data_IF_036620851565
#
_entry.id   IF_036620851565
#
_cell.length_a   1.000
_cell.length_b   1.000
_cell.length_c   1.000
_cell.angle_alpha   90.00
_cell.angle_beta   90.00
_cell.angle_gamma   90.00
#
_symmetry.space_group_name_H-M   'P 1'
#
loop_
_entity.id
_entity.type
_entity.pdbx_description
1 polymer ?
#
# COMPACT_ATOMS: atom_id res chain seq x y z
N UNK A 1 29.14 -14.07 -14.41
CA UNK A 1 28.43 -13.52 -13.08
C UNK A 1 27.85 -11.79 -13.12
N UNK A 2 29.25 -10.86 -13.74
CA UNK A 2 28.47 -9.63 -14.33
C UNK A 2 27.83 -9.22 -15.18
N UNK A 3 27.76 -10.10 -16.42
CA UNK A 3 26.51 -10.10 -17.02
C UNK A 3 24.96 -10.39 -17.06
N UNK A 4 25.05 -11.29 -15.62
CA UNK A 4 23.68 -11.62 -15.24
C UNK A 4 23.04 -10.62 -14.34
N UNK A 5 23.86 -9.75 -13.52
CA UNK A 5 23.97 -8.63 -12.88
C UNK A 5 23.15 -7.21 -13.45
N UNK A 6 23.80 -7.25 -14.77
CA UNK A 6 23.69 -6.08 -15.39
C UNK A 6 22.36 -6.54 -16.33
N UNK A 7 21.78 -7.44 -16.27
CA UNK A 7 20.45 -8.06 -17.14
C UNK A 7 19.16 -7.73 -15.82
N UNK A 8 19.54 -7.93 -14.38
CA UNK A 8 18.54 -7.69 -13.64
C UNK A 8 17.29 -6.65 -13.79
N UNK A 9 18.19 -5.55 -14.18
CA UNK A 9 17.85 -4.16 -13.89
C UNK A 9 16.40 -3.93 -14.93
N UNK A 10 16.30 -4.87 -16.23
CA UNK A 10 15.46 -3.94 -17.13
C UNK A 10 14.78 -5.34 -17.91
N UNK A 11 15.25 -7.13 -17.82
CA UNK A 11 14.40 -7.84 -18.69
C UNK A 11 13.80 -8.70 -17.72
N UNK A 12 12.57 -9.01 -18.17
CA UNK A 12 11.92 -10.11 -17.47
C UNK A 12 12.86 -11.42 -17.27
N UNK A 13 12.80 -11.61 -15.69
CA UNK A 13 13.14 -13.36 -15.93
C UNK A 13 12.01 -14.37 -15.77
N UNK A 14 12.60 -15.78 -15.87
CA UNK A 14 11.57 -16.12 -15.86
C UNK A 14 11.05 -16.60 -15.17
N UNK A 15 11.59 -16.56 -13.54
CA UNK A 15 11.11 -17.18 -12.11
C UNK A 15 10.10 -15.45 -11.33
N UNK A 16 10.62 -14.41 -12.20
CA UNK A 16 9.76 -13.29 -12.18
C UNK A 16 8.27 -13.25 -12.93
N UNK A 17 8.19 -13.49 -13.75
CA UNK A 17 7.21 -14.01 -14.89
C UNK A 17 6.20 -14.50 -13.87
N UNK A 18 6.77 -15.84 -13.81
CA UNK A 18 6.09 -17.09 -13.50
C UNK A 18 5.30 -16.54 -11.78
N UNK A 19 6.30 -16.03 -11.30
CA UNK A 19 5.81 -15.72 -9.80
C UNK A 19 4.55 -14.48 -9.83
N UNK A 20 4.62 -13.36 -10.76
CA UNK A 20 3.84 -12.26 -10.98
C UNK A 20 2.42 -13.02 -11.26
N UNK A 21 2.40 -14.22 -12.35
CA UNK A 21 1.44 -14.82 -13.24
C UNK A 21 0.54 -15.36 -11.30
N UNK A 22 1.19 -16.60 -11.00
CA UNK A 22 0.48 -16.78 -9.97
C UNK A 22 0.38 -16.13 -8.80
N UNK A 23 0.80 -14.89 -8.58
CA UNK A 23 0.42 -14.01 -7.38
C UNK A 23 -0.78 -13.23 -7.96
N UNK A 24 -0.99 -12.81 -9.25
CA UNK A 24 -1.86 -11.84 -9.69
C UNK A 24 -3.22 -12.62 -9.58
N UNK A 25 -2.82 -13.89 -10.17
CA UNK A 25 -4.37 -15.20 -10.06
C UNK A 25 -4.62 -15.37 -8.53
N UNK A 26 -3.92 -15.61 -8.16
CA UNK A 26 -3.73 -16.19 -6.14
C UNK A 26 -5.00 -14.89 -5.62
N UNK A 27 -4.77 -13.23 -5.83
CA UNK A 27 -5.15 -12.68 -4.99
C UNK A 27 -6.36 -11.59 -5.70
N UNK A 28 -6.17 -12.08 -7.40
CA UNK A 28 -7.00 -11.21 -7.79
C UNK A 28 -6.98 -9.88 -8.66
N UNK A 29 -5.81 -9.45 -8.67
CA UNK A 29 -5.00 -8.43 -8.93
C UNK A 29 -4.34 -9.03 -10.29
N UNK A 30 -4.09 -7.84 -11.01
CA UNK A 30 -3.90 -7.75 -12.63
C UNK A 30 -2.40 -7.23 -13.10
N UNK A 31 -1.63 -6.35 -12.25
CA UNK A 31 -0.30 -6.10 -12.00
C UNK A 31 0.71 -6.13 -10.80
N UNK A 32 1.84 -7.01 -10.58
CA UNK A 32 2.93 -6.46 -9.63
C UNK A 32 3.76 -6.11 -10.29
N UNK A 33 4.38 -4.97 -8.88
CA UNK A 33 5.97 -4.63 -9.03
C UNK A 33 7.02 -4.70 -8.01
N UNK A 34 7.90 -5.34 -8.08
CA UNK A 34 8.60 -6.04 -6.86
C UNK A 34 9.37 -5.03 -6.50
N UNK A 35 9.99 -5.36 -5.13
CA UNK A 35 11.35 -4.80 -4.32
C UNK A 35 11.47 -5.76 -3.28
N UNK A 36 12.09 -5.18 -2.62
CA UNK A 36 13.35 -6.27 -1.51
C UNK A 36 12.83 -5.92 0.06
N UNK A 37 11.67 -5.00 0.12
CA UNK A 37 10.96 -4.94 1.74
C UNK A 37 9.90 -4.16 1.60
N UNK A 38 9.19 -4.28 2.47
CA UNK A 38 7.56 -3.70 3.02
C UNK A 38 7.68 -2.66 2.98
N UNK A 39 8.84 -2.03 3.23
CA UNK A 39 8.96 -0.01 3.10
C UNK A 39 8.93 -0.19 1.89
N UNK A 40 9.79 -0.71 0.94
CA UNK A 40 9.91 -0.18 -0.22
C UNK A 40 8.88 -0.49 -0.83
N UNK A 41 8.25 -1.31 -1.06
CA UNK A 41 6.78 -1.65 -0.93
C UNK A 41 5.95 -0.56 -1.10
N UNK A 42 5.59 0.06 0.39
CA UNK A 42 4.47 0.55 0.52
C UNK A 42 5.37 2.02 0.25
N UNK A 43 6.37 2.43 -0.28
CA UNK A 43 6.71 3.60 -1.31
C UNK A 43 6.27 3.73 -1.71
N UNK A 44 6.60 2.82 -2.68
CA UNK A 44 5.93 2.26 -4.26
C UNK A 44 4.44 2.73 -4.77
N UNK A 45 3.54 2.03 -3.43
CA UNK A 45 2.22 2.31 -3.53
C UNK A 45 1.70 3.69 -3.19
N UNK A 46 2.22 4.33 -2.00
CA UNK A 46 2.36 5.44 -2.76
C UNK A 46 2.49 6.57 -3.36
N UNK A 47 3.83 6.42 -4.38
CA UNK A 47 4.35 6.64 -5.18
C UNK A 47 3.44 6.32 -6.37
N UNK A 48 2.68 5.45 -6.47
CA UNK A 48 1.61 4.87 -7.49
C UNK A 48 0.43 6.04 -7.38
N UNK A 49 0.04 5.51 -6.04
CA UNK A 49 -1.68 6.83 -5.52
C UNK A 49 -0.58 8.23 -6.12
N UNK A 50 -0.37 8.74 -5.42
CA UNK A 50 0.11 10.06 -5.76
C UNK A 50 0.61 10.31 -7.50
N UNK A 51 1.09 9.86 -8.44
CA UNK A 51 0.89 9.53 -9.75
C UNK A 51 -0.23 9.93 -10.67
N UNK A 52 -0.71 8.45 -9.67
CA UNK A 52 -2.42 8.56 -10.48
C UNK A 52 -2.74 9.16 -10.43
N UNK A 53 -3.15 10.27 -9.06
CA UNK A 53 -3.94 11.64 -8.72
C UNK A 53 -3.96 12.29 -9.78
N UNK A 54 -2.41 12.57 -9.42
CA UNK A 54 -1.97 14.01 -10.73
C UNK A 54 -1.82 13.62 -11.67
N UNK A 55 -1.74 12.86 -12.65
CA UNK A 55 -2.07 12.42 -13.95
C UNK A 55 -3.42 12.45 -14.49
N UNK A 56 -4.45 12.02 -13.24
CA UNK A 56 -6.14 11.86 -14.05
C UNK A 56 -6.58 13.03 -13.21
N UNK A 57 -6.23 13.43 -12.14
CA UNK A 57 -7.07 14.64 -11.14
C UNK A 57 -6.45 15.97 -11.15
N UNK A 58 -5.18 16.23 -11.69
CA UNK A 58 -4.65 17.17 -11.59
C UNK A 58 -3.64 17.24 -10.27
N UNK A 59 -2.87 18.30 -10.73
CA UNK A 59 -1.25 18.53 -9.28
C UNK A 59 -1.58 18.51 -8.28
N UNK A 60 -3.11 18.99 -7.65
CA UNK A 60 -3.46 18.85 -6.49
C UNK A 60 -4.28 17.75 -5.54
N UNK A 61 -3.87 16.39 -6.32
CA UNK A 61 -5.03 15.41 -5.99
C UNK A 61 -3.84 14.05 -5.47
N UNK A 62 -3.08 14.46 -4.62
CA UNK A 62 -1.77 13.73 -3.98
C UNK A 62 -1.54 13.61 -2.34
N UNK A 63 -3.14 13.78 -1.76
CA UNK A 63 -2.97 13.76 -0.23
C UNK A 63 -3.28 12.20 0.22
N UNK A 64 -2.91 11.28 1.22
CA UNK A 64 -3.49 10.50 1.25
C UNK A 64 -4.11 10.35 2.98
N UNK A 65 -4.68 9.53 3.35
CA UNK A 65 -5.35 9.38 4.63
C UNK A 65 -4.68 8.27 5.50
N UNK A 66 -4.03 8.11 6.26
CA UNK A 66 -3.71 7.14 6.75
C UNK A 66 -4.37 6.71 8.73
N UNK A 67 -4.08 5.89 8.83
CA UNK A 67 -4.40 5.53 10.47
C UNK A 67 -3.73 6.05 11.27
N UNK A 68 -4.29 5.98 12.84
CA UNK A 68 -3.23 6.56 13.86
C UNK A 68 -3.16 5.23 14.40
N UNK A 69 -1.50 5.56 14.98
CA UNK A 69 -1.02 3.80 15.20
C UNK A 69 -0.70 3.05 14.39
N UNK A 70 -0.99 3.39 13.49
CA UNK A 70 -0.61 2.33 11.62
C UNK A 70 1.22 2.34 11.85
N UNK A 71 1.79 1.67 10.79
CA UNK A 71 2.97 1.11 10.97
C UNK A 71 3.16 0.58 9.56
N UNK A 72 3.73 1.40 8.38
CA UNK A 72 4.05 1.54 6.71
C UNK A 72 5.43 1.48 6.83
N UNK A 73 6.74 1.76 7.73
CA UNK A 73 7.68 1.39 7.49
C UNK A 73 8.57 2.69 8.16
N UNK A 74 9.68 2.61 7.75
CA UNK A 74 11.17 3.34 8.02
C UNK A 74 11.82 4.36 6.41
N UNK A 75 10.99 4.35 5.73
CA UNK A 75 11.63 5.25 4.58
C UNK A 75 11.03 6.50 5.24
N UNK A 76 11.29 7.77 3.88
CA UNK A 76 10.62 8.93 4.65
C UNK A 76 9.32 9.10 4.18
N UNK A 77 9.09 8.63 2.81
CA UNK A 77 7.33 8.51 2.92
C UNK A 77 6.71 7.57 3.52
N UNK A 78 7.14 6.05 3.62
CA UNK A 78 6.33 5.34 4.45
C UNK A 78 6.43 5.58 5.83
N UNK A 79 6.95 5.96 6.30
CA UNK A 79 7.72 7.05 8.02
C UNK A 79 6.25 8.45 7.80
N UNK A 80 6.23 8.61 6.98
CA UNK A 80 5.59 10.10 7.27
C UNK A 80 3.64 9.50 7.41
N UNK A 81 3.94 7.85 6.67
CA UNK A 81 2.25 7.81 6.23
C UNK A 81 2.35 6.69 7.67
N UNK A 82 3.17 6.59 8.35
CA UNK A 82 3.25 6.08 10.12
C UNK A 82 2.67 7.09 10.54
N UNK A 83 0.91 6.73 11.37
CA UNK A 83 0.15 7.65 11.82
C UNK A 83 0.63 7.48 13.16
N UNK A 84 2.23 7.79 13.45
CA UNK A 84 2.78 8.04 15.24
C UNK A 84 3.54 9.12 15.51
N UNK A 85 2.74 10.60 15.25
CA UNK A 85 3.40 11.43 15.42
C UNK A 85 3.97 11.62 16.91
N UNK A 86 4.95 12.00 16.72
CA UNK A 86 5.54 12.32 18.20
C UNK A 86 6.18 11.06 18.98
N UNK A 87 6.09 9.85 18.74
CA UNK A 87 6.46 8.44 18.79
C UNK A 87 8.15 8.04 18.24
N UNK A 88 9.13 7.55 18.27
CA UNK A 88 9.97 6.94 18.49
C UNK A 88 10.58 6.85 16.82
N UNK A 89 9.74 6.20 16.34
CA UNK A 89 9.46 6.15 15.07
C UNK A 89 9.86 7.35 14.34
N UNK A 90 9.02 8.39 14.39
CA UNK A 90 9.38 9.73 13.86
C UNK A 90 10.39 10.88 14.21
N UNK A 91 10.41 10.87 15.91
CA UNK A 91 11.10 11.75 16.41
C UNK A 91 12.65 11.80 15.78
N UNK A 92 12.82 13.31 15.91
CA UNK A 92 14.62 13.16 15.18
C UNK A 92 14.62 13.35 14.16
N UNK A 93 13.73 12.40 13.03
CA UNK A 93 14.04 12.62 11.46
C UNK A 93 13.10 13.41 10.60
N UNK A 94 12.45 14.82 11.08
CA UNK A 94 11.65 15.27 10.32
C UNK A 94 13.31 16.28 9.55
N UNK A 95 12.29 17.08 8.59
CA UNK A 95 10.86 16.89 7.79
C UNK A 95 10.07 15.73 7.25
N UNK A 96 8.82 15.87 7.87
CA UNK A 96 8.15 14.29 7.18
C UNK A 96 8.13 14.83 5.39
N UNK A 97 7.88 13.74 4.95
CA UNK A 97 7.19 14.41 3.27
C UNK A 97 5.81 14.63 3.82
N UNK A 98 5.34 15.65 3.51
CA UNK A 98 4.07 16.49 3.45
C UNK A 98 2.75 15.58 2.69
N UNK A 99 1.59 16.11 2.95
CA UNK A 99 0.52 15.50 2.33
C UNK A 99 0.21 14.03 2.77
N UNK A 100 0.00 14.11 3.79
CA UNK A 100 -0.61 12.80 4.94
C UNK A 100 -1.67 13.52 6.02
N UNK A 101 -2.72 13.20 6.76
CA UNK A 101 -3.14 13.08 7.64
C UNK A 101 -3.70 11.88 8.25
N UNK A 102 -4.15 11.53 9.51
CA UNK A 102 -4.20 10.76 10.49
C UNK A 102 -5.63 10.69 11.06
N UNK A 103 -6.56 9.73 10.74
CA UNK A 103 -7.44 9.26 11.72
C UNK A 103 -7.45 8.35 12.81
N UNK A 104 -8.40 8.59 13.81
CA UNK A 104 -8.31 7.06 14.14
C UNK A 104 -8.21 5.65 13.93
N UNK A 105 -8.54 4.85 14.22
CA UNK A 105 -8.52 3.55 13.29
C UNK A 105 -10.04 3.03 13.70
N UNK A 106 -10.84 1.95 12.87
CA UNK A 106 -12.33 1.76 13.09
C UNK A 106 -12.94 3.07 13.15
N UNK A 107 -12.68 4.12 12.97
CA UNK A 107 -13.59 5.24 13.09
C UNK A 107 -13.72 5.48 11.60
N UNK A 108 -14.84 5.20 10.58
CA UNK A 108 -15.22 5.82 9.82
C UNK A 108 -15.52 6.95 9.06
N UNK A 109 -16.32 7.98 10.20
CA UNK A 109 -16.35 9.26 10.22
C UNK A 109 -14.88 10.21 10.38
N UNK A 110 -14.38 9.66 11.16
CA UNK A 110 -12.86 10.87 11.52
C UNK A 110 -12.10 10.46 9.93
N UNK A 111 -12.45 9.08 9.15
CA UNK A 111 -11.31 9.13 7.87
C UNK A 111 -12.10 9.91 6.80
N UNK A 112 -13.92 10.03 6.91
CA UNK A 112 -14.42 11.05 6.31
C UNK A 112 -13.63 12.36 6.20
N UNK A 113 -13.82 12.98 7.74
CA UNK A 113 -13.56 14.26 8.13
C UNK A 113 -12.08 14.74 8.05
N UNK A 114 -11.10 13.80 7.76
CA UNK A 114 -9.39 13.97 7.74
C UNK A 114 -9.23 13.91 6.22
N UNK A 115 -10.12 13.56 4.85
CA UNK A 115 -10.12 13.86 3.51
C UNK A 115 -10.73 15.03 3.32
N UNK A 116 -9.93 15.70 2.01
CA UNK A 116 -9.96 16.91 1.24
C UNK A 116 -10.60 16.55 0.05
N UNK A 117 -10.53 17.73 -0.90
CA UNK A 117 -10.74 17.96 -2.47
C UNK A 117 -9.10 17.51 -2.63
N UNK A 118 -8.24 16.99 -2.27
CA UNK A 118 -6.73 17.21 -2.49
C UNK A 118 -6.50 15.48 -2.05
N UNK A 119 -7.37 14.87 -1.43
CA UNK A 119 -7.14 13.60 -1.01
C UNK A 119 -7.44 12.38 -2.59
N UNK A 120 -6.29 11.67 -2.80
CA UNK A 120 -6.54 10.41 -3.76
C UNK A 120 -6.37 9.20 -2.98
N UNK A 121 -6.05 8.61 -1.82
CA UNK A 121 -6.15 7.44 -1.16
C UNK A 121 -6.43 7.33 0.25
N UNK A 122 -6.94 6.74 0.98
CA UNK A 122 -6.92 5.97 2.01
C UNK A 122 -5.93 4.71 2.26
N UNK A 123 -4.80 4.81 3.09
CA UNK A 123 -4.11 3.91 2.87
C UNK A 123 -4.23 3.31 4.83
N UNK A 124 -4.56 1.91 4.90
CA UNK A 124 -4.39 0.93 5.99
C UNK A 124 -4.05 -0.12 6.26
N UNK A 125 -4.03 -1.05 7.47
CA UNK A 125 -3.57 -2.50 7.60
C UNK A 125 -5.12 -2.86 8.19
N UNK A 126 -5.13 -4.42 7.44
CA UNK A 126 -6.74 -5.16 8.21
C UNK A 126 -6.27 -5.00 9.55
N UNK A 127 -5.03 -5.48 10.08
CA UNK A 127 -4.78 -5.57 11.83
C UNK A 127 -3.34 -4.98 11.39
N UNK A 128 -3.67 -3.50 12.73
CA UNK A 128 -2.55 -2.82 13.33
C UNK A 128 -1.18 -3.50 14.15
N UNK A 129 -0.49 -4.40 13.35
CA UNK A 129 0.05 -5.05 14.25
C UNK A 129 1.48 -4.34 14.65
N UNK A 130 2.36 -3.58 14.93
CA UNK A 130 3.24 -2.47 15.57
C UNK A 130 1.85 -1.52 16.77
N UNK A 131 0.98 -1.47 15.89
CA UNK A 131 0.25 -0.62 16.66
C UNK A 131 -0.23 -1.37 17.77
N UNK A 132 -0.70 -2.43 18.06
CA UNK A 132 -0.98 -3.03 19.30
C UNK A 132 -1.85 -4.07 19.09
N UNK A 133 -1.83 -4.61 17.92
CA UNK A 133 -2.83 -5.65 17.31
C UNK A 133 -4.17 -5.39 17.36
N UNK A 134 -4.24 -4.41 16.58
CA UNK A 134 -5.89 -4.25 16.39
C UNK A 134 -6.37 -4.50 15.14
N UNK A 135 -7.53 -5.48 15.25
CA UNK A 135 -7.88 -5.90 13.76
C UNK A 135 -9.36 -4.50 13.29
N UNK A 136 -9.42 -4.71 12.07
CA UNK A 136 -10.23 -3.34 11.20
C UNK A 136 -11.43 -4.32 11.58
N UNK A 137 -12.49 -3.48 11.55
CA UNK A 137 -14.12 -4.08 11.79
C UNK A 137 -14.67 -4.26 10.14
N UNK A 138 -15.61 -5.26 10.45
CA UNK A 138 -16.21 -5.25 8.68
C UNK A 138 -16.72 -3.94 8.08
N UNK A 139 -17.37 -3.53 9.50
CA UNK A 139 -18.07 -2.07 8.70
C UNK A 139 -17.16 -1.23 8.43
N UNK A 140 -15.90 -1.28 9.18
CA UNK A 140 -14.82 -0.13 9.10
C UNK A 140 -14.58 -0.37 7.10
N UNK A 141 -14.10 -1.38 7.13
CA UNK A 141 -13.50 -1.64 5.90
C UNK A 141 -14.08 -1.89 4.78
N UNK A 142 -15.32 -2.38 4.76
CA UNK A 142 -16.60 -2.11 3.73
C UNK A 142 -16.95 -0.44 3.73
N UNK A 143 -17.40 0.16 4.69
CA UNK A 143 -17.30 1.63 4.57
C UNK A 143 -15.93 2.12 3.95
N UNK A 144 -14.87 2.41 4.37
CA UNK A 144 -13.80 2.71 3.29
C UNK A 144 -13.81 2.33 1.86
N UNK A 145 -14.03 1.37 1.37
CA UNK A 145 -14.15 0.85 0.30
C UNK A 145 -14.99 1.32 -0.57
N UNK A 146 -16.55 1.48 0.35
CA UNK A 146 -17.69 2.19 -0.55
C UNK A 146 -17.46 3.48 -0.59
N UNK A 147 -16.56 4.67 0.59
CA UNK A 147 -16.30 5.73 0.72
C UNK A 147 -15.10 6.24 -0.64
N UNK A 148 -14.31 5.33 -0.79
CA UNK A 148 -13.61 5.44 -1.66
C UNK A 148 -14.00 5.77 -2.85
N UNK A 149 -14.98 4.85 -3.20
CA UNK A 149 -15.68 4.27 -4.58
C UNK A 149 -16.45 5.84 -4.98
N UNK A 150 -17.31 5.98 -4.04
CA UNK A 150 -18.08 7.50 -3.98
C UNK A 150 -17.15 8.50 -4.23
N UNK A 151 -16.32 8.83 -3.91
CA UNK A 151 -15.68 10.13 -4.04
C UNK A 151 -14.15 9.65 -4.87
N UNK A 152 -13.78 8.80 -6.15
CA UNK A 152 -12.97 8.55 -7.09
C UNK A 152 -11.28 8.85 -6.11
N UNK A 153 -11.51 8.00 -5.27
CA UNK A 153 -10.41 7.61 -4.27
C UNK A 153 -10.23 6.20 -4.35
N UNK A 154 -8.44 6.09 -4.22
CA UNK A 154 -7.89 4.72 -4.48
C UNK A 154 -8.07 4.48 -2.82
N UNK A 155 -8.46 2.81 -2.75
CA UNK A 155 -8.25 2.33 -1.43
C UNK A 155 -7.00 1.02 -1.18
N UNK A 156 -6.01 1.74 -0.91
CA UNK A 156 -4.52 1.01 -0.42
C UNK A 156 -4.23 0.40 0.78
N UNK A 157 -4.03 -0.73 1.06
CA UNK A 157 -4.34 -1.87 2.22
C UNK A 157 -2.49 -2.36 2.38
N UNK A 158 -2.42 -2.42 3.31
CA UNK A 158 -0.62 -2.66 3.84
C UNK A 158 -1.14 -4.03 4.34
N UNK A 159 -0.38 -5.21 3.39
CA UNK A 159 -0.75 -6.38 3.94
C UNK A 159 0.72 -6.86 4.03
N UNK A 160 1.93 -6.30 4.21
CA UNK A 160 3.06 -6.55 4.69
C UNK A 160 2.98 -7.64 6.35
N UNK A 161 2.26 -7.44 6.80
CA UNK A 161 2.35 -8.03 8.33
C UNK A 161 1.28 -9.43 7.64
N UNK A 162 -0.06 -8.82 7.40
CA UNK A 162 -1.44 -9.54 7.29
C UNK A 162 -1.51 -10.53 6.30
N UNK A 163 -0.55 -10.63 5.12
CA UNK A 163 -0.84 -11.14 4.01
C UNK A 163 -0.23 -12.46 4.42
N UNK A 164 -0.71 -13.59 3.28
CA UNK A 164 -0.17 -14.72 2.95
C UNK A 164 -0.69 -15.64 4.33
N UNK A 165 -2.09 -16.29 4.39
CA UNK A 165 -2.60 -16.95 5.11
C UNK A 165 -2.43 -16.73 6.66
N UNK A 166 -1.80 -15.57 7.20
CA UNK A 166 -1.45 -14.86 8.40
C UNK A 166 -3.01 -14.67 9.16
N UNK A 167 -4.10 -14.18 8.54
CA UNK A 167 -5.35 -14.35 9.37
C UNK A 167 -6.34 -15.58 8.68
N UNK A 168 -6.37 -16.25 7.80
CA UNK A 168 -6.20 -17.37 7.58
C UNK A 168 -7.03 -17.36 5.73
N UNK A 169 -7.18 -16.23 5.36
CA UNK A 169 -7.11 -15.92 3.73
C UNK A 169 -6.37 -15.85 3.38
N UNK A 170 -5.83 -16.05 2.48
CA UNK A 170 -4.70 -15.76 1.46
C UNK A 170 -4.14 -14.21 1.76
N UNK A 171 -4.81 -13.55 1.20
CA UNK A 171 -4.92 -11.80 1.76
C UNK A 171 -5.72 -11.36 3.04
N UNK A 172 -5.93 -10.45 3.83
CA UNK A 172 -6.37 -10.03 4.57
C UNK A 172 -7.69 -9.79 4.93
N UNK A 173 -7.56 -8.54 3.58
CA UNK A 173 -8.69 -7.59 2.85
C UNK A 173 -10.15 -8.68 2.28
N UNK A 174 -10.01 -10.05 1.54
CA UNK A 174 -10.16 -11.02 1.59
C UNK A 174 -11.46 -11.12 2.44
N UNK A 175 -11.21 -11.22 3.93
CA UNK A 175 -12.12 -11.64 5.15
C UNK A 175 -13.28 -10.31 4.83
N UNK A 176 -13.03 -9.58 4.74
CA UNK A 176 -14.01 -8.13 4.88
C UNK A 176 -14.80 -8.44 3.11
N UNK A 177 -14.53 -9.29 2.10
CA UNK A 177 -15.33 -9.04 1.28
C UNK A 177 -15.25 -7.90 0.33
N UNK A 178 -14.02 -6.87 0.27
CA UNK A 178 -13.64 -5.99 -0.76
C UNK A 178 -12.53 -6.51 -1.54
N UNK A 179 -12.11 -5.58 -2.24
CA UNK A 179 -11.14 -5.74 -3.34
C UNK A 179 -10.58 -3.94 -2.90
N UNK A 180 -8.87 -4.25 -2.89
CA UNK A 180 -8.30 -2.92 -2.79
C UNK A 180 -8.05 -2.50 -4.46
N UNK A 181 -7.41 -1.29 -4.58
CA UNK A 181 -6.79 -0.56 -5.59
C UNK A 181 -5.63 -1.15 -6.13
N UNK A 182 -4.71 -1.18 -4.56
CA UNK A 182 -3.52 -1.51 -4.62
C UNK A 182 -3.13 -2.03 -3.20
N UNK A 183 -2.67 -3.18 -3.28
CA UNK A 183 -1.80 -4.20 -2.37
C UNK A 183 -0.57 -3.99 -1.45
N UNK A 184 -0.04 -4.06 -0.89
CA UNK A 184 1.46 -3.89 -0.71
C UNK A 184 1.58 -5.10 -0.06
N UNK A 185 3.07 -5.84 0.05
CA UNK A 185 2.97 -7.43 0.84
C UNK A 185 4.54 -7.24 0.87
N UNK A 186 4.86 -8.43 2.02
CA UNK A 186 6.74 -8.67 1.89
C UNK A 186 6.31 -9.90 2.84
N UNK A 187 7.26 -9.58 4.00
CA UNK A 187 7.63 -11.00 4.99
C UNK A 187 7.07 -11.93 4.37
N UNK A 188 6.11 -12.82 4.74
CA UNK A 188 5.16 -14.09 3.98
C UNK A 188 5.47 -14.34 3.11
N UNK A 189 5.47 -13.49 1.79
CA UNK A 189 5.80 -13.39 0.53
C UNK A 189 7.09 -14.40 0.06
N UNK A 190 8.35 -13.61 0.95
CA UNK A 190 9.47 -14.56 1.01
C UNK A 190 9.72 -15.95 1.34
N UNK A 191 9.07 -16.18 2.01
CA UNK A 191 9.73 -17.61 2.79
C UNK A 191 10.54 -17.54 3.82
N UNK A 192 11.13 -16.16 4.25
CA UNK A 192 12.09 -15.58 4.61
C UNK A 192 13.26 -15.46 3.59
N UNK A 193 13.05 -15.35 2.64
CA UNK A 193 14.21 -14.46 1.86
C UNK A 193 13.52 -12.85 1.77
N UNK A 194 14.31 -11.92 1.76
CA UNK A 194 13.89 -10.26 1.69
C UNK A 194 13.67 -10.33 -0.06
N UNK A 195 12.03 -10.24 0.36
CA UNK A 195 11.74 -9.69 -1.05
C UNK A 195 10.54 -8.69 -0.29
N UNK A 196 9.71 -7.67 -1.02
CA UNK A 196 8.47 -6.81 -1.31
C UNK A 196 7.76 -6.78 -2.84
N UNK A 197 6.49 -6.33 -2.27
CA UNK A 197 5.85 -6.22 -4.21
C UNK A 197 4.71 -5.10 -3.30
N UNK A 198 4.24 -5.15 -4.51
CA UNK A 198 2.43 -4.04 -4.81
C UNK A 198 1.88 -4.74 -6.33
N UNK A 199 0.81 -5.38 -5.48
CA UNK A 199 -0.11 -5.23 -6.77
C UNK A 199 -0.96 -4.40 -6.81
N UNK A 200 -1.71 -4.23 -8.04
CA UNK A 200 -2.75 -2.94 -8.58
C UNK A 200 -3.68 -3.67 -9.44
N UNK A 201 -4.35 -2.72 -9.71
CA UNK A 201 -5.47 -3.17 -10.94
C UNK A 201 -4.79 -2.26 -12.08
N UNK A 202 -5.68 -2.96 -13.02
CA UNK A 202 -4.62 -2.79 -14.35
C UNK A 202 -4.99 -1.15 -14.93
N UNK A 203 -5.71 -0.33 -14.54
CA UNK A 203 -6.46 1.07 -14.10
C UNK A 203 -4.91 1.84 -13.58
N UNK A 204 -4.98 1.81 -12.57
CA UNK A 204 -3.74 2.18 -11.74
C UNK A 204 -2.01 1.93 -11.55
N UNK A 205 -2.09 0.59 -12.31
CA UNK A 205 -0.75 0.52 -12.79
C UNK A 205 0.11 0.81 -13.86
N UNK A 206 -0.79 1.71 -15.02
CA UNK A 206 -0.35 2.40 -15.73
C UNK A 206 0.11 3.81 -15.59
N UNK A 207 0.20 3.91 -14.19
CA UNK A 207 0.68 5.14 -13.67
C UNK A 207 2.11 4.99 -13.50
N UNK A 208 2.29 3.61 -13.04
CA UNK A 208 4.03 3.23 -13.04
C UNK A 208 4.73 2.56 -14.31
N UNK A 209 3.81 2.84 -15.30
CA UNK A 209 4.26 2.21 -16.53
C UNK A 209 6.09 2.76 -16.60
N UNK A 210 6.78 1.97 -16.51
CA UNK A 210 8.57 1.75 -16.74
C UNK A 210 8.81 1.80 -17.93
N UNK A 211 8.08 1.71 -18.98
CA UNK A 211 7.82 1.18 -19.98
C UNK A 211 8.81 2.69 -21.08
N UNK A 212 9.04 3.92 -20.69
CA UNK A 212 9.57 5.22 -20.43
C UNK A 212 10.67 4.99 -20.62
N UNK A 213 11.73 3.83 -20.43
CA UNK A 213 12.94 3.83 -20.58
C UNK A 213 13.53 3.54 -21.79
#
# INVERSE_FOLDING_TARGET
RQRQMCIRDSPYTIPQALLAEKVCETIGMDKIFYQNSGTEANEAMIKMARKYGIEKYGPNRYHIVTAKMGFHGRTFGAMSATGQPGNGCQVGFGPMTYGFSYAPYNDLQAFKDACTENTIAIMVEPVQGEGGVHPATKEFMQGLRKFCDENDMLLLIDEVQTGWCRTGAVMSYMNYGIKPDIVSMAKGLGGGMPIGAICATAEVAKALSLIHI
#
